data_IF_797209873127
#
_entry.id   IF_797209873127
#
_cell.length_a   1.000
_cell.length_b   1.000
_cell.length_c   1.000
_cell.angle_alpha   90.00
_cell.angle_beta   90.00
_cell.angle_gamma   90.00
#
_symmetry.space_group_name_H-M   'P 1'
#
loop_
_entity.id
_entity.type
_entity.pdbx_description
1 polymer ?
#
# COMPACT_ATOMS: atom_id res chain seq x y z
N UNK A 1 16.99 -3.86 2.09
CA UNK A 1 16.49 -3.61 2.92
C UNK A 1 15.72 -4.95 3.04
N UNK A 2 15.44 -5.91 3.77
CA UNK A 2 14.21 -6.69 3.92
C UNK A 2 13.62 -6.30 4.83
N UNK A 3 11.85 -6.52 4.09
CA UNK A 3 10.86 -5.98 5.10
C UNK A 3 9.68 -6.82 5.35
N UNK A 4 9.42 -7.51 6.41
CA UNK A 4 8.67 -8.28 6.54
C UNK A 4 6.59 -7.44 7.32
N UNK A 5 5.79 -7.62 6.73
CA UNK A 5 4.76 -7.73 6.18
C UNK A 5 3.84 -8.59 7.22
N UNK A 6 3.11 -8.50 8.31
CA UNK A 6 1.92 -9.06 9.24
C UNK A 6 1.14 -8.73 9.33
N UNK A 7 -0.02 -8.92 9.35
CA UNK A 7 -1.47 -8.87 9.41
C UNK A 7 -2.07 -9.93 10.79
N UNK A 8 -1.90 -8.77 11.91
CA UNK A 8 -2.39 -9.55 13.05
C UNK A 8 -4.09 -9.01 13.41
N UNK A 9 -5.14 -10.21 13.70
CA UNK A 9 -5.95 -9.70 13.76
C UNK A 9 -6.37 -9.69 15.29
N UNK A 10 -5.22 -10.13 16.45
CA UNK A 10 -5.68 -9.70 17.91
C UNK A 10 -4.72 -8.73 18.07
N UNK A 11 -5.28 -7.68 19.44
CA UNK A 11 -4.84 -6.32 19.76
C UNK A 11 -3.50 -7.26 21.13
N UNK A 12 -3.86 -8.56 21.65
CA UNK A 12 -3.01 -9.14 22.38
C UNK A 12 -1.69 -9.71 21.45
N UNK A 13 -1.79 -10.39 20.53
CA UNK A 13 -0.71 -10.86 19.46
C UNK A 13 -0.05 -9.34 18.54
N UNK A 14 -0.30 -8.45 18.56
CA UNK A 14 -0.10 -7.53 18.10
C UNK A 14 1.14 -7.19 19.50
N UNK A 15 0.82 -6.37 20.46
CA UNK A 15 1.36 -6.10 21.87
C UNK A 15 2.45 -7.30 22.03
N UNK A 16 2.36 -8.66 21.81
CA UNK A 16 3.10 -9.41 21.92
C UNK A 16 4.11 -9.18 21.06
N UNK A 17 3.67 -9.12 19.56
CA UNK A 17 4.78 -9.04 18.13
C UNK A 17 5.28 -7.46 18.41
N UNK A 18 5.36 -6.56 18.97
CA UNK A 18 6.08 -5.46 18.56
C UNK A 18 6.80 -5.02 20.10
N UNK A 19 6.65 -6.06 21.37
CA UNK A 19 7.53 -6.26 22.51
C UNK A 19 8.77 -7.21 21.78
N UNK A 20 8.40 -8.41 20.90
CA UNK A 20 9.42 -9.00 20.65
C UNK A 20 10.48 -7.85 19.28
N UNK A 21 9.99 -7.48 18.62
CA UNK A 21 10.14 -6.70 17.71
C UNK A 21 11.36 -5.42 18.37
N UNK A 22 10.88 -4.67 19.39
CA UNK A 22 12.20 -4.02 19.70
C UNK A 22 13.31 -4.64 20.63
N UNK A 23 12.71 -6.17 21.33
CA UNK A 23 14.10 -6.58 21.81
C UNK A 23 14.65 -7.12 21.06
N UNK A 24 14.42 -7.71 19.32
CA UNK A 24 15.80 -8.00 18.75
C UNK A 24 16.06 -7.11 18.12
N UNK A 25 15.52 -5.47 18.21
CA UNK A 25 16.34 -4.29 17.73
C UNK A 25 15.61 -4.65 16.43
N UNK A 26 14.54 -4.55 15.86
CA UNK A 26 13.81 -4.26 14.83
C UNK A 26 13.08 -3.04 14.65
N UNK A 27 13.41 -2.59 13.33
CA UNK A 27 12.53 -1.39 13.22
C UNK A 27 10.79 -1.96 13.06
N UNK A 28 10.09 -1.87 14.09
CA UNK A 28 8.42 -2.18 13.68
C UNK A 28 7.41 -1.25 13.43
N UNK A 29 6.49 -0.92 12.44
CA UNK A 29 5.54 0.37 12.35
C UNK A 29 4.38 -0.38 11.86
N UNK A 30 3.11 0.19 12.01
CA UNK A 30 2.52 -0.31 11.97
C UNK A 30 1.54 0.36 10.67
N UNK A 31 0.87 -1.09 9.43
CA UNK A 31 0.72 -0.04 8.29
C UNK A 31 -0.71 0.20 8.48
N UNK A 32 -1.52 1.39 8.56
CA UNK A 32 -2.97 1.55 8.42
C UNK A 32 -3.66 1.28 7.39
N UNK A 33 -5.11 1.15 7.11
CA UNK A 33 -5.62 1.37 5.85
C UNK A 33 -5.29 2.09 4.91
N UNK A 34 -5.27 3.20 5.48
CA UNK A 34 -4.90 4.86 4.51
C UNK A 34 -3.65 4.31 4.17
N UNK A 35 -2.37 3.98 4.36
CA UNK A 35 -1.69 3.58 3.85
C UNK A 35 -1.49 2.76 2.72
N UNK A 36 -2.45 1.78 3.42
CA UNK A 36 -2.69 0.82 2.21
C UNK A 36 -3.27 1.12 0.74
N UNK A 37 -3.93 1.73 1.27
CA UNK A 37 -5.05 2.47 0.05
C UNK A 37 -3.83 3.27 -0.91
N UNK A 38 -3.00 4.26 0.08
CA UNK A 38 -1.95 5.40 -0.54
C UNK A 38 -0.68 4.58 -1.36
N UNK A 39 -0.89 3.39 -0.99
CA UNK A 39 -0.05 2.39 -1.59
C UNK A 39 -0.81 1.73 -3.28
N UNK A 40 -2.05 1.35 -3.06
CA UNK A 40 -3.19 0.49 -4.44
C UNK A 40 -2.62 2.26 -5.01
N UNK A 41 -2.74 3.18 -5.09
CA UNK A 41 -3.37 4.17 -5.55
C UNK A 41 -1.82 4.32 -6.50
N UNK A 42 -0.60 4.61 -5.60
CA UNK A 42 0.43 4.91 -6.26
C UNK A 42 1.05 3.90 -7.28
N UNK A 43 0.64 2.15 -7.00
CA UNK A 43 0.91 1.08 -7.79
C UNK A 43 -0.55 1.31 -9.06
N UNK A 44 -1.35 1.95 -9.09
CA UNK A 44 -2.24 2.21 -10.17
C UNK A 44 -1.70 3.58 -11.04
N UNK A 45 -1.25 4.69 -10.59
CA UNK A 45 0.03 5.61 -10.74
C UNK A 45 1.02 4.73 -11.57
N UNK A 46 2.14 4.16 -11.39
CA UNK A 46 3.15 3.70 -11.69
C UNK A 46 2.55 2.89 -13.28
N UNK A 47 1.94 2.28 -13.16
CA UNK A 47 1.17 0.98 -13.93
C UNK A 47 0.81 1.81 -15.40
N UNK A 48 -0.12 3.14 -15.02
CA UNK A 48 -0.26 4.36 -16.39
C UNK A 48 0.51 5.37 -16.58
N UNK A 49 1.66 5.49 -15.78
CA UNK A 49 2.61 6.73 -16.48
C UNK A 49 3.34 5.59 -17.39
N UNK A 50 3.08 4.55 -17.63
CA UNK A 50 3.82 3.68 -18.95
C UNK A 50 2.86 3.47 -20.17
N UNK A 51 2.02 3.69 -19.96
CA UNK A 51 1.02 3.67 -20.93
C UNK A 51 0.99 5.07 -21.78
N UNK A 52 0.69 4.68 -23.47
CA UNK A 52 0.55 5.62 -24.45
C UNK A 52 -0.16 7.08 -23.88
N UNK A 53 0.20 7.81 -24.96
CA UNK A 53 -0.29 9.36 -24.79
C UNK A 53 -1.82 9.10 -25.62
N UNK A 54 -2.80 9.61 -24.36
CA UNK A 54 -4.46 8.91 -24.94
C UNK A 54 -4.94 10.58 -25.53
N UNK A 55 -5.44 11.19 -26.83
CA UNK A 55 -6.56 12.08 -26.68
C UNK A 55 -7.09 12.52 -25.75
N UNK A 56 -7.65 13.55 -25.55
CA UNK A 56 -8.65 14.36 -24.96
C UNK A 56 -9.81 13.86 -25.56
N UNK A 57 -10.13 13.90 -27.09
CA UNK A 57 -11.00 13.47 -27.61
C UNK A 57 -11.57 11.63 -27.12
N UNK A 58 -10.49 11.14 -27.53
CA UNK A 58 -10.75 9.86 -26.87
C UNK A 58 -11.17 9.26 -25.64
N UNK A 59 -10.86 10.12 -24.70
CA UNK A 59 -11.49 10.06 -23.18
C UNK A 59 -12.58 10.24 -22.83
N UNK A 60 -13.29 11.58 -23.69
CA UNK A 60 -14.67 11.61 -23.47
C UNK A 60 -15.16 10.78 -24.04
N UNK A 61 -14.56 10.51 -25.52
CA UNK A 61 -16.24 9.33 -26.15
C UNK A 61 -16.41 8.38 -24.93
N UNK A 62 -15.07 7.63 -24.21
CA UNK A 62 -15.32 6.24 -23.09
C UNK A 62 -15.92 7.02 -22.30
N UNK A 63 -16.15 7.88 -21.55
CA UNK A 63 -16.87 8.22 -20.61
C UNK A 63 -18.18 8.90 -20.67
N UNK A 64 -18.81 9.30 -22.07
CA UNK A 64 -19.94 9.32 -22.32
C UNK A 64 -21.12 8.12 -22.74
N UNK A 65 -20.59 6.96 -22.19
CA UNK A 65 -21.38 5.84 -22.80
C UNK A 65 -21.71 5.03 -21.52
#
# INVERSE_FOLDING_TARGET
>A
METLIINIKSEDDKTLFLSLAKRLRLTAKSVTESDKEDYGLLKAMLEAESGEYVSRDEVMKALNS
#
